data_IF_934435423968
#
_entry.id   IF_934435423968
#
_cell.length_a   1.000
_cell.length_b   1.000
_cell.length_c   1.000
_cell.angle_alpha   90.00
_cell.angle_beta   90.00
_cell.angle_gamma   90.00
#
_symmetry.space_group_name_H-M   'P 1'
#
loop_
_entity.id
_entity.type
_entity.pdbx_description
1 polymer ?
#
# COMPACT_ATOMS: atom_id res chain seq x y z
N UNK A 1 1.09 -22.31 22.14
CA UNK A 1 -0.08 -22.03 21.06
C UNK A 1 0.16 -22.01 19.58
N UNK A 2 -0.79 -22.78 18.88
CA UNK A 2 -0.58 -22.38 17.41
C UNK A 2 -1.03 -21.49 17.23
N UNK A 3 -0.88 -20.62 16.02
CA UNK A 3 -1.27 -18.99 15.82
C UNK A 3 -2.36 -19.89 14.26
N UNK A 4 -3.15 -19.36 14.75
CA UNK A 4 -4.20 -20.33 13.51
C UNK A 4 -3.67 -19.31 11.75
N UNK A 5 -3.95 -20.47 10.86
CA UNK A 5 -2.82 -19.53 9.63
C UNK A 5 -3.65 -18.55 9.49
N UNK A 6 -2.98 -17.18 8.68
CA UNK A 6 -3.81 -15.87 7.52
C UNK A 6 -4.87 -16.05 6.68
N UNK A 7 -5.79 -15.77 7.28
CA UNK A 7 -7.17 -15.85 6.25
C UNK A 7 -7.04 -15.08 5.26
N UNK A 8 -7.13 -15.84 4.06
CA UNK A 8 -7.42 -14.07 3.03
C UNK A 8 -8.98 -13.68 3.10
N UNK A 9 -8.31 -12.98 3.63
CA UNK A 9 -9.87 -12.06 3.50
C UNK A 9 -10.31 -11.16 1.32
N UNK A 10 -10.84 -11.86 1.00
CA UNK A 10 -11.29 -10.90 -0.29
C UNK A 10 -11.72 -10.25 -0.14
N UNK A 11 -11.55 -8.87 -1.20
CA UNK A 11 -11.51 -8.16 -1.49
C UNK A 11 -12.01 -7.31 -2.91
N UNK A 12 -13.44 -7.19 -2.88
CA UNK A 12 -14.30 -6.82 -4.24
C UNK A 12 -14.00 -5.41 -5.00
N UNK A 13 -13.34 -5.59 -6.11
CA UNK A 13 -13.04 -3.99 -6.37
C UNK A 13 -13.70 -4.23 -7.69
N UNK A 14 -14.65 -2.76 -8.05
CA UNK A 14 -15.19 -2.42 -9.40
C UNK A 14 -13.98 -1.67 -10.10
N UNK A 15 -13.89 -2.43 -11.43
CA UNK A 15 -12.73 -1.82 -12.42
C UNK A 15 -13.80 -1.24 -13.48
N UNK A 16 -13.28 -0.26 -14.17
CA UNK A 16 -14.05 0.21 -15.73
C UNK A 16 -13.72 -1.41 -16.88
N UNK A 17 -14.55 -1.22 -17.50
CA UNK A 17 -14.11 -2.10 -18.83
C UNK A 17 -12.52 -1.95 -19.29
N UNK A 18 -12.02 -0.85 -19.66
CA UNK A 18 -11.10 -0.51 -20.18
C UNK A 18 -10.27 -0.65 -19.36
N UNK A 19 -9.91 -0.67 -17.88
CA UNK A 19 -9.25 -0.90 -17.27
C UNK A 19 -9.19 -2.58 -16.67
N UNK A 20 -9.85 -2.89 -16.67
CA UNK A 20 -10.06 -4.34 -16.66
C UNK A 20 -9.62 -5.21 -17.90
N UNK A 21 -9.91 -5.08 -19.04
CA UNK A 21 -9.43 -5.16 -20.13
C UNK A 21 -7.57 -5.14 -20.56
N UNK A 22 -7.31 -3.52 -19.86
CA UNK A 22 -5.56 -3.66 -19.69
C UNK A 22 -5.22 -4.77 -19.18
N UNK A 23 -5.34 -4.81 -17.67
CA UNK A 23 -5.04 -6.03 -16.92
C UNK A 23 -5.11 -7.30 -17.03
N UNK A 24 -6.43 -7.74 -18.29
CA UNK A 24 -6.24 -9.28 -18.51
C UNK A 24 -5.21 -9.16 -19.74
N UNK A 25 -5.00 -8.37 -20.77
CA UNK A 25 -4.14 -8.34 -21.58
C UNK A 25 -2.63 -8.29 -20.81
N UNK A 26 -2.09 -7.86 -20.25
CA UNK A 26 -0.82 -7.71 -19.67
C UNK A 26 -1.20 -9.04 -18.81
N UNK A 27 -2.18 -9.54 -17.99
CA UNK A 27 -1.64 -10.96 -17.22
C UNK A 27 -1.71 -11.79 -18.15
N UNK A 28 -1.76 -11.83 -19.46
CA UNK A 28 -1.54 -12.90 -20.16
C UNK A 28 -0.41 -12.81 -20.97
N UNK A 29 0.17 -11.54 -21.65
CA UNK A 29 1.66 -11.23 -21.98
C UNK A 29 2.47 -11.70 -21.12
N UNK A 30 2.66 -11.55 -19.57
CA UNK A 30 3.19 -11.78 -18.48
C UNK A 30 3.19 -12.76 -18.02
N UNK A 31 2.24 -13.91 -18.42
CA UNK A 31 1.94 -15.22 -18.17
C UNK A 31 1.39 -15.33 -16.49
N UNK A 32 1.00 -14.15 -15.96
CA UNK A 32 0.57 -14.05 -14.62
C UNK A 32 -1.14 -13.65 -14.54
N UNK A 33 -1.64 -14.09 -13.40
CA UNK A 33 -2.72 -14.02 -13.24
C UNK A 33 -3.64 -12.86 -13.02
N UNK A 34 -4.07 -12.20 -13.60
CA UNK A 34 -4.81 -10.49 -13.24
C UNK A 34 -5.38 -10.48 -11.49
N UNK A 35 -5.57 -11.86 -10.81
CA UNK A 35 -5.97 -11.78 -9.41
C UNK A 35 -4.35 -11.38 -8.70
N UNK A 36 -3.40 -11.81 -9.32
CA UNK A 36 -2.09 -11.65 -8.38
C UNK A 36 -1.18 -10.49 -8.92
N UNK A 37 -1.76 -10.23 -10.35
CA UNK A 37 -1.13 -8.99 -10.45
C UNK A 37 -1.69 -7.72 -9.43
N UNK A 38 -3.34 -7.96 -9.92
CA UNK A 38 -3.72 -6.87 -8.57
C UNK A 38 -3.45 -7.18 -6.92
N UNK A 39 -2.87 -8.15 -6.93
CA UNK A 39 -2.81 -8.10 -5.24
C UNK A 39 -1.55 -7.50 -4.83
N UNK A 40 -0.34 -7.57 -5.62
CA UNK A 40 1.18 -7.18 -5.76
C UNK A 40 0.72 -5.59 -6.07
N UNK A 41 -0.14 -5.00 -6.84
CA UNK A 41 -0.89 -3.52 -7.01
C UNK A 41 -0.83 -2.98 -5.52
N UNK A 42 -1.99 -4.08 -5.03
CA UNK A 42 -2.16 -3.30 -3.74
C UNK A 42 -1.05 -3.63 -2.90
N UNK A 43 -0.40 -4.44 -2.73
CA UNK A 43 0.86 -4.61 -1.39
C UNK A 43 1.72 -3.54 -1.94
N UNK A 44 1.86 -3.04 -3.15
CA UNK A 44 3.23 -1.75 -3.51
C UNK A 44 2.29 -0.60 -3.33
N UNK A 45 1.00 -0.65 -3.24
CA UNK A 45 0.41 0.50 -2.66
C UNK A 45 0.61 0.87 -1.31
N UNK A 46 0.08 0.03 -0.70
CA UNK A 46 -0.32 0.26 0.52
C UNK A 46 1.37 0.43 1.45
N UNK A 47 2.16 -0.28 1.11
CA UNK A 47 3.75 0.07 1.55
C UNK A 47 4.20 1.19 1.21
N UNK A 48 4.01 1.99 0.08
CA UNK A 48 4.04 3.13 -0.89
C UNK A 48 3.61 4.37 0.68
N UNK A 49 2.44 4.00 0.55
CA UNK A 49 1.22 4.58 1.72
C UNK A 49 2.08 4.74 3.27
N UNK A 50 2.14 3.24 3.97
CA UNK A 50 3.11 3.30 4.90
C UNK A 50 4.33 4.14 4.96
N UNK A 51 4.73 3.85 4.59
CA UNK A 51 6.30 4.81 3.84
C UNK A 51 5.80 6.63 4.28
N UNK A 52 4.95 6.79 3.15
CA UNK A 52 4.66 8.49 3.55
C UNK A 52 4.01 8.72 4.67
N UNK A 53 3.16 7.68 5.30
CA UNK A 53 2.55 8.33 6.72
C UNK A 53 3.62 8.71 7.35
N UNK A 54 4.87 7.42 7.77
CA UNK A 54 5.79 7.77 8.44
C UNK A 54 6.69 8.41 8.30
N UNK A 55 7.23 9.20 7.17
CA UNK A 55 8.00 9.96 6.81
C UNK A 55 7.18 11.10 7.41
N UNK A 56 6.32 11.77 6.91
CA UNK A 56 5.29 12.85 7.53
C UNK A 56 4.84 12.81 8.67
N UNK A 57 5.25 11.57 9.64
CA UNK A 57 5.13 11.46 11.46
C UNK A 57 6.54 12.16 11.56
N UNK A 58 7.77 11.38 11.28
CA UNK A 58 9.15 11.61 11.72
C UNK A 58 8.94 13.22 11.13
N UNK A 59 8.96 13.84 10.08
CA UNK A 59 8.74 15.18 10.00
C UNK A 59 7.89 16.42 10.74
N UNK A 60 7.28 15.72 11.37
CA UNK A 60 5.96 16.38 12.33
C UNK A 60 7.10 16.34 13.86
N UNK A 61 7.54 14.89 14.10
CA UNK A 61 8.15 15.06 15.32
C UNK A 61 9.16 16.15 15.55
N UNK A 62 9.99 15.98 14.89
CA UNK A 62 11.22 16.82 14.21
C UNK A 62 10.88 17.88 14.40
N UNK A 63 9.97 18.76 13.82
CA UNK A 63 9.13 19.81 13.52
C UNK A 63 8.69 20.41 15.33
N UNK A 64 8.08 19.33 15.86
CA UNK A 64 7.70 19.47 17.57
C UNK A 64 8.64 19.88 18.22
N UNK A 65 9.80 19.01 18.37
CA UNK A 65 11.03 18.95 18.93
C UNK A 65 11.62 20.15 18.60
N UNK A 66 11.77 20.37 17.72
CA UNK A 66 12.77 21.87 17.39
C UNK A 66 12.05 23.26 17.97
N UNK A 67 10.86 23.21 18.00
CA UNK A 67 9.87 24.24 18.43
C UNK A 67 10.61 24.20 19.71
N UNK A 68 9.66 23.14 20.42
CA UNK A 68 10.26 22.87 21.72
C UNK A 68 11.36 23.17 22.41
N UNK A 69 12.58 23.17 21.43
CA UNK A 69 13.90 23.54 21.76
C UNK A 69 14.17 24.91 21.99
N UNK A 70 13.35 25.37 20.68
CA UNK A 70 13.30 26.98 21.11
C UNK A 70 12.84 28.14 22.13
N UNK A 71 11.64 27.08 22.78
CA UNK A 71 10.83 28.24 23.30
C UNK A 71 11.32 27.79 24.93
N UNK A 72 12.63 26.64 24.87
CA UNK A 72 12.81 26.26 26.28
C UNK A 72 14.31 27.19 26.47
N UNK A 73 15.09 27.75 25.38
CA UNK A 73 15.82 28.67 25.61
C UNK A 73 15.68 30.13 26.16
#
# INVERSE_FOLDING_TARGET
MRQPAPVTAPLTVPLDPALRHALDDLADATGRRPEDIARDAVEAWVRGEEARVRAAAERLALAHAGLLRKLGE
#
